data_IF_808683289685
#
_entry.id   IF_808683289685
#
_cell.length_a   1.000
_cell.length_b   1.000
_cell.length_c   1.000
_cell.angle_alpha   90.00
_cell.angle_beta   90.00
_cell.angle_gamma   90.00
#
_symmetry.space_group_name_H-M   'P 1'
#
loop_
_entity.id
_entity.type
_entity.pdbx_description
1 polymer ?
#
# COMPACT_ATOMS: atom_id res chain seq x y z
N UNK A 1 -8.60 -3.36 19.75
CA UNK A 1 -7.23 -3.31 18.58
C UNK A 1 -7.27 -2.48 16.96
N UNK A 2 -6.69 -2.84 16.50
CA UNK A 2 -6.48 -2.60 14.34
C UNK A 2 -7.44 -3.23 13.94
N UNK A 3 -7.84 -2.69 12.73
CA UNK A 3 -8.89 -3.41 11.68
C UNK A 3 -7.75 -4.29 10.96
N UNK A 4 -8.19 -5.16 9.94
CA UNK A 4 -7.60 -5.46 8.58
C UNK A 4 -9.10 -5.73 7.59
N UNK A 5 -8.69 -5.59 6.15
CA UNK A 5 -9.64 -6.30 5.95
C UNK A 5 -8.61 -7.96 5.15
N UNK A 6 -9.26 -9.32 4.91
CA UNK A 6 -8.44 -9.97 4.05
C UNK A 6 -9.38 -10.97 3.21
N UNK A 7 -8.93 -11.60 2.52
CA UNK A 7 -9.19 -12.46 1.51
C UNK A 7 -9.08 -14.01 2.05
N UNK A 8 -10.54 -14.23 2.47
CA UNK A 8 -10.32 -15.57 3.65
C UNK A 8 -10.37 -16.86 2.47
N UNK A 9 -10.52 -17.15 1.50
CA UNK A 9 -10.31 -17.70 0.04
C UNK A 9 -10.37 -16.66 -1.48
N UNK A 10 -10.11 -17.33 -2.13
CA UNK A 10 -10.31 -16.94 -4.02
C UNK A 10 -11.77 -16.88 -3.81
N UNK A 11 -12.33 -15.77 -4.68
CA UNK A 11 -13.90 -16.11 -5.18
C UNK A 11 -13.98 -14.28 -5.10
N UNK A 12 -15.31 -13.94 -5.30
CA UNK A 12 -16.03 -12.81 -5.40
C UNK A 12 -15.74 -11.70 -3.74
N UNK A 13 -16.55 -11.23 -3.90
CA UNK A 13 -16.89 -9.62 -3.10
C UNK A 13 -16.98 -10.45 -1.45
N UNK A 14 -17.43 -11.58 -1.28
CA UNK A 14 -18.35 -11.93 -0.34
C UNK A 14 -16.97 -12.92 0.54
N UNK A 15 -15.77 -13.01 0.07
CA UNK A 15 -15.09 -13.55 0.77
C UNK A 15 -13.96 -12.50 1.58
N UNK A 16 -14.30 -11.48 1.18
CA UNK A 16 -13.74 -10.55 2.06
C UNK A 16 -14.57 -10.07 3.83
N UNK A 17 -13.37 -10.48 4.49
CA UNK A 17 -13.89 -10.65 6.16
C UNK A 17 -13.11 -9.26 6.51
N UNK A 18 -14.07 -8.40 7.47
CA UNK A 18 -13.20 -7.33 8.23
C UNK A 18 -13.04 -7.69 9.75
N UNK A 19 -12.07 -7.88 9.89
CA UNK A 19 -11.42 -8.45 11.01
C UNK A 19 -10.49 -7.85 12.23
N UNK A 20 -10.47 -7.82 13.54
CA UNK A 20 -9.33 -7.43 14.18
C UNK A 20 -8.24 -8.23 13.85
N UNK A 21 -7.26 -7.37 14.04
CA UNK A 21 -5.49 -8.33 14.10
C UNK A 21 -4.67 -7.52 14.82
N UNK A 22 -3.49 -8.48 15.33
CA UNK A 22 -2.14 -8.21 16.48
C UNK A 22 -1.77 -7.52 15.54
N UNK A 23 -1.01 -6.48 15.91
CA UNK A 23 0.35 -5.95 14.44
C UNK A 23 1.06 -6.47 15.70
N UNK A 24 2.42 -7.16 15.04
CA UNK A 24 3.81 -7.34 15.27
C UNK A 24 4.38 -6.63 16.53
N UNK A 25 4.48 -7.42 17.30
CA UNK A 25 5.14 -6.78 18.65
C UNK A 25 6.55 -6.19 18.88
N UNK A 26 7.26 -7.01 17.11
CA UNK A 26 8.62 -6.57 16.99
C UNK A 26 8.61 -5.97 15.75
N UNK A 27 9.09 -4.61 15.24
CA UNK A 27 9.00 -3.63 14.31
C UNK A 27 10.37 -4.43 13.75
N UNK A 28 10.66 -4.95 12.43
CA UNK A 28 11.83 -5.23 11.31
C UNK A 28 12.79 -3.97 11.37
N UNK A 29 13.80 -4.38 11.36
CA UNK A 29 15.08 -3.26 11.70
C UNK A 29 15.24 -2.43 10.50
N UNK A 30 14.64 -2.96 9.44
CA UNK A 30 14.62 -2.18 8.11
C UNK A 30 12.99 -1.26 7.26
N UNK A 31 11.92 -1.83 8.64
CA UNK A 31 11.00 -1.60 8.17
C UNK A 31 10.66 -0.45 9.11
N UNK A 32 9.34 0.49 8.79
CA UNK A 32 8.75 1.47 9.13
C UNK A 32 7.27 1.00 9.82
N UNK A 33 6.85 1.00 10.94
CA UNK A 33 5.64 1.06 11.24
C UNK A 33 4.34 2.11 11.33
N UNK A 34 3.57 2.11 10.03
CA UNK A 34 2.80 3.26 9.78
C UNK A 34 1.30 2.82 10.36
N UNK A 35 0.80 3.80 11.11
CA UNK A 35 -0.98 4.51 10.82
C UNK A 35 -1.06 4.74 9.71
N UNK A 36 -2.06 3.87 9.18
CA UNK A 36 -2.72 3.99 7.54
C UNK A 36 -4.24 5.30 7.75
N UNK A 37 -4.27 6.40 6.81
CA UNK A 37 -5.34 7.47 7.32
C UNK A 37 -6.20 7.28 6.03
N UNK A 38 -5.40 6.77 4.91
CA UNK A 38 -6.16 6.50 3.32
C UNK A 38 -5.58 5.19 2.82
N UNK A 39 -6.31 4.35 2.38
CA UNK A 39 -5.95 2.76 1.73
C UNK A 39 -6.75 3.50 0.06
N UNK A 40 -5.44 3.06 -0.81
CA UNK A 40 -5.83 2.94 -2.24
C UNK A 40 -6.93 2.02 -2.53
N UNK A 41 -8.05 1.73 -3.44
CA UNK A 41 -8.27 1.04 -3.80
C UNK A 41 -8.23 0.61 -5.80
N UNK A 42 -7.77 -0.34 -5.55
CA UNK A 42 -7.26 -0.64 -7.51
C UNK A 42 -7.67 -2.08 -8.11
N UNK A 43 -8.06 -1.70 -9.24
CA UNK A 43 -8.46 -2.74 -9.72
C UNK A 43 -7.77 -4.23 -9.64
N UNK A 44 -6.64 -4.03 -9.65
CA UNK A 44 -5.83 -5.56 -9.25
C UNK A 44 -5.93 -6.18 -7.87
N UNK A 45 -6.37 -5.85 -6.94
CA UNK A 45 -6.74 -5.93 -5.98
C UNK A 45 -8.33 -6.75 -6.01
N UNK A 46 -8.70 -6.81 -6.82
CA UNK A 46 -10.09 -7.64 -7.59
C UNK A 46 -8.91 -9.41 -8.34
N UNK A 47 -8.40 -8.76 -8.91
CA UNK A 47 -7.55 -9.99 -9.57
C UNK A 47 -6.74 -10.83 -8.46
N UNK A 48 -6.32 -10.09 -7.25
CA UNK A 48 -5.51 -11.23 -6.70
C UNK A 48 -6.74 -12.02 -5.65
N UNK A 49 -7.96 -11.34 -5.15
CA UNK A 49 -9.02 -11.51 -4.62
C UNK A 49 -10.17 -13.09 -5.34
N UNK A 50 -9.68 -12.91 -6.75
CA UNK A 50 -10.16 -13.95 -7.55
C UNK A 50 -9.56 -15.01 -7.95
N UNK A 51 -8.24 -14.66 -7.59
CA UNK A 51 -7.26 -15.75 -8.14
C UNK A 51 -7.05 -15.86 -9.64
N UNK A 52 -7.16 -14.80 -9.78
CA UNK A 52 -6.87 -14.23 -11.40
C UNK A 52 -5.07 -13.88 -11.67
N UNK A 53 -4.23 -13.30 -10.59
CA UNK A 53 -3.33 -12.75 -9.93
C UNK A 53 -2.91 -13.62 -8.80
N UNK A 54 -1.73 -14.29 -8.38
CA UNK A 54 -1.05 -15.16 -7.49
C UNK A 54 -1.19 -14.42 -5.98
N UNK A 55 -1.85 -15.01 -5.59
CA UNK A 55 -1.97 -14.73 -4.13
C UNK A 55 0.03 -15.17 -3.87
N UNK A 56 0.39 -14.34 -2.69
CA UNK A 56 1.84 -14.68 -2.25
C UNK A 56 2.19 -15.68 -0.94
N UNK A 57 0.97 -15.81 -0.55
CA UNK A 57 0.78 -17.20 0.22
C UNK A 57 -0.85 -17.52 -0.14
N UNK A 58 -0.96 -18.65 0.59
CA UNK A 58 -2.78 -19.11 1.05
C UNK A 58 -2.97 -18.54 1.79
N UNK A 59 -4.62 -18.36 1.71
CA UNK A 59 -5.73 -17.20 2.50
C UNK A 59 -5.70 -17.59 3.50
N UNK A 60 -6.14 -16.81 4.51
CA UNK A 60 -6.12 -15.71 4.90
C UNK A 60 -5.29 -14.31 4.15
N UNK A 61 -5.52 -13.63 3.27
CA UNK A 61 -4.44 -12.25 3.03
C UNK A 61 -5.10 -11.74 2.95
N UNK A 62 -4.19 -10.50 3.79
CA UNK A 62 -4.60 -8.95 3.29
C UNK A 62 -4.25 -8.41 2.20
N UNK A 63 -5.46 -8.22 1.51
CA UNK A 63 -4.95 -7.42 0.18
C UNK A 63 -4.54 -5.87 -0.12
N UNK A 64 -4.28 -5.46 -1.22
CA UNK A 64 -4.26 -3.93 -1.32
C UNK A 64 -2.54 -3.35 -1.67
N UNK A 65 -2.42 -2.44 -2.04
CA UNK A 65 -1.26 -2.14 -2.87
C UNK A 65 -1.06 -1.05 -2.35
N UNK A 66 -1.66 0.37 -1.96
CA UNK A 66 -1.54 1.53 -2.38
C UNK A 66 -2.37 2.26 -0.48
N UNK A 67 -1.47 2.93 -0.30
CA UNK A 67 -2.02 3.85 0.92
C UNK A 67 -0.65 5.12 1.43
N UNK A 68 -2.07 5.49 2.47
CA UNK A 68 -1.14 6.43 2.98
C UNK A 68 -0.84 6.81 4.62
N UNK A 69 -0.38 7.44 5.19
CA UNK A 69 -0.84 7.37 6.53
C UNK A 69 0.58 8.29 7.24
N UNK A 70 0.97 7.86 8.39
CA UNK A 70 1.71 8.45 9.63
C UNK A 70 2.78 7.76 9.96
N UNK A 71 4.08 7.89 9.90
CA UNK A 71 4.80 6.78 11.06
C UNK A 71 4.94 7.07 12.24
N UNK A 72 4.64 5.64 13.55
CA UNK A 72 4.31 5.61 14.44
C UNK A 72 5.50 4.94 15.05
N UNK A 73 6.38 3.73 14.17
CA UNK A 73 7.42 3.47 14.90
C UNK A 73 8.14 3.62 13.78
N UNK A 74 9.85 3.51 14.12
CA UNK A 74 11.05 2.91 13.15
C UNK A 74 12.15 2.80 13.18
N UNK A 75 11.97 0.83 12.61
CA UNK A 75 13.07 0.21 12.62
C UNK A 75 14.75 1.27 13.08
N UNK A 76 15.81 0.09 13.27
CA UNK A 76 16.82 1.19 13.89
C UNK A 76 17.78 0.92 12.38
N UNK A 77 17.63 0.18 11.18
CA UNK A 77 18.08 0.02 10.29
C UNK A 77 17.22 1.02 9.18
N UNK A 78 16.13 1.73 9.34
CA UNK A 78 14.89 2.25 8.78
C UNK A 78 15.68 4.29 8.25
N UNK A 79 16.21 4.48 7.77
CA UNK A 79 17.24 5.62 7.65
C UNK A 79 15.98 6.29 7.35
N UNK A 80 16.24 7.64 7.44
CA UNK A 80 15.83 8.65 6.66
C UNK A 80 13.98 9.06 7.23
N UNK A 81 13.64 8.21 8.03
CA UNK A 81 12.33 8.57 8.63
C UNK A 81 12.22 8.85 10.17
N UNK A 82 11.30 9.63 10.59
CA UNK A 82 11.04 9.62 12.08
C UNK A 82 9.54 9.42 12.42
N UNK A 83 9.27 9.16 13.12
CA UNK A 83 7.60 9.76 14.06
C UNK A 83 6.96 10.90 13.65
N UNK A 84 6.00 10.79 13.07
CA UNK A 84 4.90 11.99 13.15
C UNK A 84 5.34 12.01 11.05
N UNK A 85 6.37 11.61 10.28
CA UNK A 85 6.81 11.67 9.50
C UNK A 85 5.25 11.16 8.71
N UNK A 86 4.48 12.07 7.73
CA UNK A 86 3.47 11.87 6.96
C UNK A 86 4.52 11.26 5.72
N UNK A 87 3.38 10.12 5.26
CA UNK A 87 4.29 8.95 4.09
C UNK A 87 3.29 8.46 3.01
N UNK A 88 3.62 7.94 1.84
CA UNK A 88 2.71 7.26 1.01
C UNK A 88 3.63 6.04 0.47
N UNK A 89 3.00 5.27 0.03
CA UNK A 89 3.22 4.08 -0.52
C UNK A 89 2.62 3.12 -2.23
N UNK A 90 3.06 3.10 -3.08
CA UNK A 90 2.48 2.22 -3.90
C UNK A 90 3.00 0.89 -4.45
N UNK A 91 2.63 -0.22 -4.64
CA UNK A 91 3.42 -1.43 -4.86
C UNK A 91 3.34 -2.60 -3.71
N UNK A 92 3.77 -3.43 -3.76
CA UNK A 92 4.10 -4.41 -2.82
C UNK A 92 4.91 -4.25 -2.02
N UNK A 93 4.80 -5.05 -0.92
CA UNK A 93 4.31 -6.33 -0.37
C UNK A 93 2.58 -5.90 -0.75
N UNK A 94 1.67 -6.89 -0.54
CA UNK A 94 0.16 -6.43 -0.27
C UNK A 94 -0.03 -6.32 1.24
N UNK A 95 -1.00 -6.24 2.00
CA UNK A 95 -1.27 -5.82 2.70
C UNK A 95 -1.69 -4.42 3.47
N UNK A 96 -2.11 -3.95 2.54
CA UNK A 96 -2.97 -2.61 2.45
C UNK A 96 -3.85 -2.10 2.71
N UNK A 97 -4.76 -3.32 3.25
CA UNK A 97 -6.05 -3.07 3.73
C UNK A 97 -5.98 -3.46 5.25
N UNK A 98 -5.51 -1.91 5.92
CA UNK A 98 -5.53 -2.53 7.20
C UNK A 98 -5.43 -0.95 7.62
N UNK A 99 -5.19 -0.80 9.27
CA UNK A 99 -5.08 0.44 10.01
C UNK A 99 -3.92 0.91 10.45
N UNK A 100 -2.92 0.00 10.66
CA UNK A 100 -1.31 -0.46 11.27
C UNK A 100 -1.10 -1.19 10.12
N UNK A 101 0.69 -0.83 9.37
CA UNK A 101 1.26 -1.91 9.27
C UNK A 101 2.49 -1.86 9.30
N UNK A 102 3.59 -2.93 9.23
CA UNK A 102 5.05 -2.47 8.94
C UNK A 102 5.40 -2.58 7.52
N UNK A 103 6.04 -1.72 7.15
CA UNK A 103 6.34 -1.48 5.64
C UNK A 103 8.00 -1.24 5.24
N UNK A 104 8.79 -1.46 4.08
CA UNK A 104 9.76 -2.08 4.09
C UNK A 104 10.32 -0.47 3.93
N UNK A 105 11.50 0.28 4.46
CA UNK A 105 12.01 2.27 4.49
C UNK A 105 11.90 2.24 3.19
N UNK A 106 12.81 1.23 2.08
CA UNK A 106 13.17 1.17 1.15
C UNK A 106 12.20 1.77 0.07
N UNK A 107 10.85 1.39 0.01
CA UNK A 107 9.99 1.55 -0.34
C UNK A 107 8.63 2.67 -0.19
N UNK A 108 8.68 3.10 0.66
CA UNK A 108 8.35 4.24 1.40
C UNK A 108 9.01 5.62 0.98
N UNK A 109 7.84 6.45 0.15
CA UNK A 109 7.78 7.94 0.16
C UNK A 109 8.00 9.20 0.86
N UNK A 110 8.13 9.92 1.63
CA UNK A 110 7.74 10.81 2.73
C UNK A 110 6.67 11.84 1.39
N UNK A 111 5.22 12.37 2.19
CA UNK A 111 4.21 12.61 1.36
C UNK A 111 5.07 14.06 1.56
N UNK A 112 4.93 14.86 0.40
CA UNK A 112 5.28 16.47 0.61
C UNK A 112 4.01 17.16 0.95
N UNK A 113 4.35 18.35 1.44
CA UNK A 113 3.97 19.28 2.35
C UNK A 113 2.73 19.58 1.10
N UNK A 114 1.36 20.13 1.40
CA UNK A 114 0.32 20.56 0.56
C UNK A 114 -0.48 19.30 -0.50
N UNK A 115 0.52 17.94 -0.10
CA UNK A 115 -0.86 17.05 -1.04
C UNK A 115 -1.46 16.19 0.38
N UNK A 116 -2.95 15.85 0.47
CA UNK A 116 -3.11 15.26 1.41
C UNK A 116 -3.20 13.80 1.19
N UNK A 117 -3.19 12.79 2.31
CA UNK A 117 -2.98 11.59 2.31
C UNK A 117 -4.11 10.80 1.36
N UNK A 118 -5.32 10.96 1.64
CA UNK A 118 -6.55 10.42 0.63
C UNK A 118 -6.41 10.84 -0.88
N UNK A 119 -5.39 12.18 -1.21
CA UNK A 119 -5.16 12.35 -2.66
C UNK A 119 -3.89 11.28 -3.33
N UNK A 120 -3.04 11.35 -2.02
CA UNK A 120 -1.93 10.57 -2.20
C UNK A 120 -2.28 8.88 -2.72
N UNK A 121 -2.94 8.22 -1.87
CA UNK A 121 -3.46 6.83 -1.36
C UNK A 121 -4.44 6.87 -2.76
N UNK A 122 -4.84 7.81 -3.74
CA UNK A 122 -5.81 7.46 -4.75
C UNK A 122 -4.86 7.73 -6.06
N UNK A 123 -3.69 8.38 -6.08
CA UNK A 123 -3.37 8.78 -7.06
C UNK A 123 -1.77 7.76 -7.66
N UNK A 124 -0.79 7.45 -7.03
CA UNK A 124 0.27 7.14 -6.51
C UNK A 124 0.62 6.00 -7.63
N UNK A 125 -0.06 4.99 -7.07
CA UNK A 125 -0.34 3.65 -8.27
C UNK A 125 -0.29 3.79 -9.94
N UNK A 126 -1.54 4.77 -10.00
CA UNK A 126 -2.00 5.33 -11.06
C UNK A 126 -1.16 6.26 -11.91
N UNK A 127 -0.12 7.08 -11.10
CA UNK A 127 0.47 8.17 -11.49
C UNK A 127 1.56 7.61 -11.98
N UNK A 128 2.46 6.53 -10.93
CA UNK A 128 3.20 5.43 -11.56
C UNK A 128 3.52 4.78 -12.80
N UNK A 129 2.10 4.58 -12.94
CA UNK A 129 1.67 4.11 -14.10
C UNK A 129 1.62 4.96 -15.29
N UNK A 130 0.98 5.58 -15.03
CA UNK A 130 1.11 6.98 -16.25
C UNK A 130 2.50 7.25 -16.77
N UNK A 131 3.26 7.90 -15.60
CA UNK A 131 4.36 8.54 -15.72
C UNK A 131 5.34 7.48 -16.51
N UNK A 132 5.20 5.89 -16.23
CA UNK A 132 5.53 5.01 -16.67
C UNK A 132 5.74 4.28 -18.01
N UNK A 133 4.18 4.88 -18.69
CA UNK A 133 3.83 4.57 -19.82
C UNK A 133 4.19 5.39 -21.03
N UNK A 134 4.03 6.85 -20.24
CA UNK A 134 4.64 8.32 -21.11
C UNK A 134 5.81 8.65 -21.33
N UNK A 135 6.44 8.51 -20.32
CA UNK A 135 7.96 9.14 -20.18
C UNK A 135 9.02 7.84 -20.28
N UNK A 136 8.33 6.58 -19.95
CA UNK A 136 9.67 5.70 -19.95
C UNK A 136 9.22 4.66 -21.50
N UNK A 137 8.17 4.46 -21.51
CA UNK A 137 7.99 3.29 -22.85
C UNK A 137 7.80 4.15 -24.05
N UNK A 138 7.24 5.03 -23.86
CA UNK A 138 6.56 6.04 -25.56
C UNK A 138 6.22 7.87 -24.84
N UNK A 139 7.03 8.26 -25.21
CA UNK A 139 7.46 9.55 -25.21
C UNK A 139 5.81 10.18 -26.35
N UNK A 140 4.87 10.98 -25.75
CA UNK A 140 4.27 11.53 -26.69
C UNK A 140 4.85 13.02 -27.10
N UNK A 141 4.03 12.87 -28.39
CA UNK A 141 5.00 14.02 -29.26
C UNK A 141 3.55 15.19 -29.59
N UNK A 142 3.91 16.18 -29.86
CA UNK A 142 2.94 16.95 -29.81
C UNK A 142 2.27 16.59 -31.18
N UNK A 143 0.78 16.75 -31.12
CA UNK A 143 -0.01 16.52 -32.17
C UNK A 143 -0.37 15.00 -32.41
N UNK A 144 0.16 14.11 -31.14
CA UNK A 144 -0.42 12.60 -31.57
C UNK A 144 -1.50 12.46 -30.56
N UNK A 145 -2.69 11.43 -31.45
CA UNK A 145 -3.98 11.13 -30.25
C UNK A 145 -4.47 10.03 -29.81
#
# INVERSE_FOLDING_TARGET
MPKRIVISKLGGPEVLTYEDYEVPSVLRPDHVRIKQSSVGLNYIDTYHRSGLYPLPADPPVCPGLEAAGEVVEVGNKANGFSIGDRVCYAGGPLGAYCEIRDFPASRLIKLPEGIAEDVAASMLLRGMTVEYLFERLYKIKKDEY
#
